data_IF_213554910734
#
_entry.id   IF_213554910734
#
_cell.length_a   1.000
_cell.length_b   1.000
_cell.length_c   1.000
_cell.angle_alpha   90.00
_cell.angle_beta   90.00
_cell.angle_gamma   90.00
#
_symmetry.space_group_name_H-M   'P 1'
#
loop_
_entity.id
_entity.type
_entity.pdbx_description
1 polymer ?
#
# COMPACT_ATOMS: atom_id res chain seq x y z
N UNK A 1 -7.11 7.34 13.79
CA UNK A 1 -6.79 6.97 12.83
C UNK A 1 -7.30 5.39 13.19
N UNK A 2 -7.96 4.62 12.07
CA UNK A 2 -8.18 3.42 11.60
C UNK A 2 -8.38 3.05 10.41
N UNK A 3 -7.32 1.44 10.29
CA UNK A 3 -6.96 0.93 9.12
C UNK A 3 -7.71 -0.63 8.97
N UNK A 4 -8.22 -0.74 8.03
CA UNK A 4 -9.27 -1.99 7.75
C UNK A 4 -9.13 -2.79 6.37
N UNK A 5 -9.38 -3.47 5.60
CA UNK A 5 -9.89 -3.65 4.26
C UNK A 5 -10.09 -2.64 3.19
N UNK A 6 -10.07 -2.77 2.31
CA UNK A 6 -11.09 -2.13 1.51
C UNK A 6 -11.92 -2.64 0.89
N UNK A 7 -13.05 -1.49 0.63
CA UNK A 7 -14.54 -2.32 0.61
C UNK A 7 -14.85 -1.17 -0.62
N UNK A 8 -15.88 -1.83 -1.93
CA UNK A 8 -16.65 -1.01 -2.78
C UNK A 8 -16.36 0.09 -2.42
N UNK A 9 -17.05 0.70 -1.58
CA UNK A 9 -17.28 2.33 -1.32
C UNK A 9 -16.08 2.85 -1.25
N UNK A 10 -15.04 2.51 -1.12
CA UNK A 10 -13.24 2.88 -1.11
C UNK A 10 -12.78 3.16 -2.41
N UNK A 11 -13.46 2.59 -3.46
CA UNK A 11 -12.75 2.64 -5.02
C UNK A 11 -12.88 4.06 -5.63
N UNK A 12 -13.41 4.98 -5.41
CA UNK A 12 -13.89 6.35 -5.58
C UNK A 12 -12.17 7.15 -4.84
N UNK A 13 -11.86 6.35 -3.48
CA UNK A 13 -10.98 7.33 -2.67
C UNK A 13 -9.68 6.96 -3.47
N UNK A 14 -10.12 5.30 -3.47
CA UNK A 14 -8.31 4.95 -3.79
C UNK A 14 -7.80 5.42 -5.38
N UNK A 15 -8.88 5.66 -6.52
CA UNK A 15 -9.21 6.34 -7.78
C UNK A 15 -8.08 7.80 -7.79
N UNK A 16 -8.49 8.66 -6.52
CA UNK A 16 -7.99 9.68 -6.30
C UNK A 16 -7.23 10.08 -5.74
N UNK A 17 -6.85 9.33 -5.29
CA UNK A 17 -5.16 8.80 -4.59
C UNK A 17 -4.12 8.49 -5.50
N UNK A 18 -4.13 7.54 -6.28
CA UNK A 18 -3.79 7.06 -7.43
C UNK A 18 -3.86 8.27 -8.32
N UNK A 19 -4.45 9.09 -8.63
CA UNK A 19 -4.31 10.01 -9.74
C UNK A 19 -3.50 10.94 -9.24
N UNK A 20 -3.45 11.29 -7.97
CA UNK A 20 -2.62 12.45 -7.52
C UNK A 20 -1.06 11.96 -7.67
N UNK A 21 -1.04 10.92 -7.37
CA UNK A 21 0.16 10.34 -7.48
C UNK A 21 0.58 10.32 -8.80
N UNK A 22 0.09 10.00 -9.88
CA UNK A 22 0.27 10.30 -11.26
C UNK A 22 0.38 8.85 -11.90
N UNK A 23 0.11 8.36 -11.12
CA UNK A 23 -0.82 6.66 -11.59
C UNK A 23 -1.96 6.36 -12.71
N UNK A 24 -1.88 7.16 -13.93
CA UNK A 24 -2.83 7.29 -14.49
C UNK A 24 -3.52 5.85 -14.86
N UNK A 25 -2.56 4.81 -14.87
CA UNK A 25 -3.35 3.96 -15.90
C UNK A 25 -4.29 2.82 -14.36
N UNK A 26 -4.64 3.21 -13.53
CA UNK A 26 -5.26 2.70 -12.09
C UNK A 26 -6.55 3.60 -12.36
N UNK A 27 -7.35 2.99 -13.39
CA UNK A 27 -9.20 3.30 -13.83
C UNK A 27 -9.41 2.83 -12.46
N UNK A 28 -11.33 3.32 -12.52
CA UNK A 28 -12.06 2.09 -11.39
C UNK A 28 -12.18 1.31 -12.02
N UNK A 29 -12.23 0.90 -13.32
CA UNK A 29 -12.51 -0.47 -13.81
C UNK A 29 -11.14 -1.32 -13.36
N UNK A 30 -9.87 -0.82 -13.30
CA UNK A 30 -9.02 -1.66 -13.06
C UNK A 30 -8.74 -1.52 -11.10
N UNK A 31 -9.23 -0.82 -10.81
CA UNK A 31 -9.41 -0.84 -9.35
C UNK A 31 -9.87 -1.84 -8.77
N UNK A 32 -11.75 -1.78 -9.70
CA UNK A 32 -12.27 -3.03 -8.89
C UNK A 32 -11.93 -4.49 -8.90
N UNK A 33 -11.06 -4.56 -10.10
CA UNK A 33 -10.70 -6.21 -10.70
C UNK A 33 -9.43 -6.34 -9.47
N UNK A 34 -8.88 -5.11 -8.87
CA UNK A 34 -7.27 -5.11 -8.03
C UNK A 34 -8.25 -5.55 -6.80
N UNK A 35 -9.02 -5.18 -6.19
CA UNK A 35 -10.27 -5.61 -5.05
C UNK A 35 -10.44 -6.75 -4.98
N UNK A 36 -10.68 -7.59 -5.97
CA UNK A 36 -10.81 -9.24 -5.98
C UNK A 36 -9.49 -9.91 -6.51
N UNK A 37 -8.60 -9.41 -7.38
CA UNK A 37 -7.56 -9.86 -7.53
C UNK A 37 -6.23 -9.79 -6.61
N UNK A 38 -5.80 -8.66 -5.83
CA UNK A 38 -5.12 -8.44 -4.67
C UNK A 38 -5.50 -7.92 -3.46
N UNK A 39 -4.97 -7.87 -2.58
CA UNK A 39 -5.46 -7.23 -1.16
C UNK A 39 -5.12 -5.83 -1.16
N UNK A 40 -6.23 -5.35 -0.45
CA UNK A 40 -5.99 -3.48 -0.54
C UNK A 40 -6.59 -3.77 0.53
N UNK A 41 -5.64 -2.26 2.04
CA UNK A 41 -6.34 -2.07 3.66
C UNK A 41 -5.81 -0.17 2.85
N UNK A 42 -6.71 0.24 3.71
CA UNK A 42 -6.98 1.95 3.65
C UNK A 42 -6.88 1.61 4.90
N UNK A 43 -5.95 3.81 5.45
CA UNK A 43 -6.57 3.93 6.58
C UNK A 43 -7.34 5.25 6.13
N UNK A 44 -7.69 5.42 7.52
CA UNK A 44 -9.27 6.51 7.45
C UNK A 44 -8.58 7.60 8.45
N UNK A 45 -8.32 8.61 8.20
CA UNK A 45 -8.37 9.72 9.28
C UNK A 45 -9.83 10.74 9.33
N UNK A 46 -9.89 10.96 10.40
CA UNK A 46 -11.72 11.82 10.68
C UNK A 46 -12.55 11.24 9.57
N UNK A 47 -12.87 9.97 9.13
CA UNK A 47 -13.68 9.16 8.52
C UNK A 47 -13.66 9.72 6.94
N UNK A 48 -12.38 9.83 6.42
CA UNK A 48 -11.44 10.03 5.15
C UNK A 48 -10.22 9.16 4.67
N UNK A 49 -10.88 8.42 4.10
CA UNK A 49 -9.56 7.84 3.31
C UNK A 49 -8.31 8.25 2.70
N UNK A 50 -6.93 8.45 3.15
CA UNK A 50 -6.16 9.66 3.23
C UNK A 50 -5.15 8.67 2.97
N UNK A 51 -4.91 6.84 2.48
CA UNK A 51 -3.59 5.90 2.11
C UNK A 51 -4.59 4.64 2.03
N UNK A 52 -3.45 3.97 1.49
CA UNK A 52 -3.92 2.37 1.12
C UNK A 52 -2.54 1.75 0.78
N UNK A 53 -2.21 0.79 1.39
CA UNK A 53 -1.55 0.13 0.73
C UNK A 53 -2.21 -1.26 -0.32
N UNK A 54 -1.33 -1.76 -1.38
CA UNK A 54 -1.71 -2.93 -2.05
C UNK A 54 -0.73 -3.99 -1.67
N UNK A 55 -1.63 -5.21 -1.98
CA UNK A 55 -0.42 -6.08 -1.89
C UNK A 55 -1.20 -7.36 -1.99
N UNK A 56 0.19 -8.75 -1.87
CA UNK A 56 0.03 -9.88 -2.80
C UNK A 56 0.59 -10.84 -1.94
N UNK A 57 0.24 -11.75 -1.27
CA UNK A 57 1.05 -12.45 -0.66
C UNK A 57 0.49 -14.04 -0.48
N UNK A 58 1.46 -15.10 -0.17
CA UNK A 58 0.85 -16.56 0.22
C UNK A 58 0.50 -16.71 1.81
N UNK A 59 0.39 -16.11 2.70
CA UNK A 59 0.27 -15.98 3.70
C UNK A 59 1.44 -16.77 4.85
N UNK A 60 2.19 -17.37 3.84
CA UNK A 60 3.47 -18.10 4.43
C UNK A 60 4.70 -17.77 4.21
N UNK A 61 4.97 -17.78 3.42
CA UNK A 61 6.55 -16.70 3.00
C UNK A 61 6.64 -15.37 2.38
N UNK A 62 5.99 -15.32 2.27
CA UNK A 62 6.16 -13.73 1.51
C UNK A 62 4.74 -13.02 1.21
N UNK A 63 5.23 -11.36 1.60
CA UNK A 63 4.15 -10.52 1.34
C UNK A 63 4.55 -9.43 0.16
N UNK A 64 4.36 -9.05 -0.66
CA UNK A 64 4.91 -8.31 -1.41
C UNK A 64 4.03 -6.59 -1.55
N UNK A 65 4.44 -6.13 -1.35
CA UNK A 65 3.79 -4.86 -1.36
C UNK A 65 4.10 -4.10 -3.23
N UNK A 66 2.92 -3.93 -3.34
CA UNK A 66 2.91 -3.52 -5.07
C UNK A 66 2.69 -1.70 -4.98
N UNK A 67 1.89 -1.27 -3.92
CA UNK A 67 2.00 0.52 -3.87
C UNK A 67 1.51 0.14 -2.30
N UNK A 68 1.87 1.35 -1.79
CA UNK A 68 2.04 2.21 -0.41
C UNK A 68 1.93 3.67 -0.87
N UNK A 69 0.85 4.51 -0.28
CA UNK A 69 1.21 5.78 -0.42
C UNK A 69 -0.17 6.47 0.32
N UNK A 70 0.17 7.90 1.32
CA UNK A 70 -0.83 8.71 1.88
C UNK A 70 -0.61 9.50 1.25
N UNK A 71 -1.85 10.28 0.78
CA UNK A 71 -2.20 11.97 0.46
C UNK A 71 -1.10 12.36 0.79
N UNK A 72 -0.60 13.96 -0.01
CA UNK A 72 0.36 14.71 0.68
C UNK A 72 0.27 16.01 1.88
N UNK A 73 -1.11 15.87 1.57
CA UNK A 73 -1.64 16.41 3.46
C UNK A 73 -1.84 15.89 4.49
N UNK A 74 -1.07 14.48 4.07
CA UNK A 74 -1.32 13.74 5.47
C UNK A 74 -0.03 13.20 5.56
N UNK A 75 1.51 13.28 4.76
CA UNK A 75 2.24 12.95 5.06
C UNK A 75 3.30 13.44 6.37
N UNK A 76 4.62 12.65 6.83
CA UNK A 76 4.90 12.89 7.59
C UNK A 76 4.30 12.51 9.50
N UNK A 77 3.00 11.91 8.72
CA UNK A 77 2.60 12.14 10.51
C UNK A 77 2.42 9.98 11.16
N UNK A 78 3.34 9.53 10.21
CA UNK A 78 3.10 8.10 10.51
C UNK A 78 2.03 7.20 9.85
N UNK A 79 1.44 7.65 9.15
CA UNK A 79 0.63 6.78 8.67
C UNK A 79 0.67 5.94 7.70
N UNK A 80 1.58 5.68 7.23
CA UNK A 80 2.46 4.53 6.10
C UNK A 80 2.99 3.74 7.12
N UNK A 81 4.07 3.97 8.16
CA UNK A 81 4.43 3.15 9.28
C UNK A 81 3.08 2.83 9.85
N UNK A 82 2.27 2.67 9.95
CA UNK A 82 1.24 2.37 10.64
C UNK A 82 0.64 1.20 9.52
N UNK A 83 0.21 2.05 8.36
CA UNK A 83 -0.07 1.04 7.34
C UNK A 83 0.84 -0.45 7.20
N UNK A 84 2.17 -0.30 7.46
CA UNK A 84 3.22 -1.33 7.81
C UNK A 84 2.81 -2.03 8.94
N UNK A 85 3.15 -1.29 10.04
CA UNK A 85 2.70 -2.49 11.29
C UNK A 85 1.59 -3.07 11.14
N UNK A 86 0.49 -2.40 10.46
CA UNK A 86 -0.25 -3.48 10.44
C UNK A 86 -0.66 -4.83 10.04
N UNK A 87 0.06 -4.69 8.75
CA UNK A 87 0.52 -6.22 7.55
C UNK A 87 1.01 -7.31 8.58
N UNK A 88 2.45 -6.36 9.34
CA UNK A 88 3.19 -7.33 10.50
C UNK A 88 2.70 -7.60 11.51
N UNK A 89 1.58 -7.11 11.49
CA UNK A 89 0.43 -7.60 12.73
C UNK A 89 -0.28 -8.90 12.79
N UNK A 90 -0.80 -8.66 11.01
CA UNK A 90 -1.76 -9.21 10.65
C UNK A 90 -0.89 -10.74 9.87
N UNK A 91 0.25 -10.29 9.30
CA UNK A 91 1.10 -11.83 8.54
C UNK A 91 2.12 -11.79 9.47
N UNK A 92 2.56 -12.03 10.75
CA UNK A 92 3.71 -12.28 11.81
C UNK A 92 4.80 -13.13 10.61
N UNK A 93 4.32 -14.19 9.88
CA UNK A 93 5.33 -14.97 9.58
C UNK A 93 6.19 -15.07 8.30
N UNK A 94 5.66 -13.62 8.05
CA UNK A 94 5.74 -13.24 5.88
C UNK A 94 7.28 -12.84 6.04
N UNK A 95 7.57 -12.59 5.06
CA UNK A 95 8.64 -11.56 4.69
C UNK A 95 7.96 -10.46 3.87
N UNK A 96 7.60 -9.01 4.14
CA UNK A 96 7.28 -8.02 3.37
C UNK A 96 8.37 -7.50 2.73
N UNK A 97 8.14 -7.65 1.23
CA UNK A 97 9.16 -7.23 0.43
C UNK A 97 8.58 -6.02 -0.18
N UNK A 98 8.90 -5.01 -1.44
CA UNK A 98 8.79 -4.32 -2.07
C UNK A 98 9.55 -3.95 -2.84
N UNK A 99 9.64 -3.24 -3.89
CA UNK A 99 10.68 -2.38 -5.03
C UNK A 99 10.25 -0.84 -4.67
N UNK A 100 11.50 -0.16 -4.34
CA UNK A 100 11.49 0.59 -3.51
C UNK A 100 12.23 1.91 -4.49
N UNK A 101 11.03 3.28 -4.87
CA UNK A 101 11.31 4.54 -5.40
C UNK A 101 11.67 5.63 -4.57
N UNK A 102 11.66 5.12 -3.15
CA UNK A 102 12.31 6.25 -2.22
C UNK A 102 12.82 5.47 -0.77
N UNK A 103 14.20 4.99 -1.08
CA UNK A 103 15.49 4.65 -0.19
C UNK A 103 15.01 4.74 1.21
N UNK A 104 15.20 6.33 1.33
CA UNK A 104 15.90 6.83 2.46
C UNK A 104 14.55 6.59 3.14
N UNK A 105 13.27 6.63 2.63
CA UNK A 105 11.92 6.65 3.10
C UNK A 105 12.44 5.16 3.92
N UNK A 106 12.12 4.01 3.27
CA UNK A 106 12.06 2.66 3.38
C UNK A 106 13.43 2.26 4.80
N UNK A 107 14.33 2.45 4.25
CA UNK A 107 15.11 2.17 5.57
C UNK A 107 15.13 3.07 6.69
N UNK A 108 14.17 4.36 7.30
CA UNK A 108 13.88 4.38 8.45
C UNK A 108 13.11 3.87 9.09
N UNK A 109 12.30 2.81 8.12
CA UNK A 109 11.12 2.15 8.06
C UNK A 109 11.97 0.95 8.80
N UNK A 110 13.48 0.31 8.77
CA UNK A 110 13.72 -0.38 8.98
C UNK A 110 13.87 -1.72 8.01
N UNK A 111 13.61 -1.41 6.85
CA UNK A 111 13.63 -2.18 5.46
C UNK A 111 15.10 -1.99 5.22
N UNK A 112 15.83 -3.33 4.97
CA UNK A 112 17.08 -2.83 4.11
C UNK A 112 17.08 -3.66 2.67
N UNK A 113 18.33 -3.55 1.88
CA UNK A 113 18.06 -3.84 0.04
C UNK A 113 18.76 -5.23 0.37
N UNK A 114 17.93 -6.17 -0.37
CA UNK A 114 18.00 -7.50 -0.77
C UNK A 114 18.30 -7.91 -2.19
N UNK A 115 18.78 -6.59 -2.84
CA UNK A 115 18.97 -7.14 -4.13
C UNK A 115 18.20 -6.01 -5.33
N UNK A 116 18.60 -6.21 -6.70
CA UNK A 116 18.24 -5.13 -7.99
C UNK A 116 16.92 -6.09 -8.42
N UNK A 117 15.30 -4.74 -8.41
CA UNK A 117 14.28 -5.13 -9.22
C UNK A 117 14.67 -5.13 -10.65
N UNK A 118 13.79 -6.22 -11.29
CA UNK A 118 13.88 -6.51 -13.05
C UNK A 118 12.64 -6.47 -13.34
N UNK A 119 12.29 -6.19 -14.57
CA UNK A 119 11.22 -6.04 -15.31
C UNK A 119 11.45 -6.32 -16.44
N UNK A 120 10.41 -7.12 -16.98
CA UNK A 120 10.73 -7.80 -18.65
C UNK A 120 9.51 -6.65 -19.22
N UNK A 121 9.93 -5.76 -20.45
CA UNK A 121 9.48 -4.63 -20.86
C UNK A 121 8.06 -5.28 -21.55
#
# INVERSE_FOLDING_TARGET
MFIRNAIDTDIQSIYEIAQQEGWKTFSIEKIQQLLITSRIIVIEVNNEVVGYTRFLTDETVTLYITELVVTKTHRKKGYAKALIDYLLAQFPSVRIELLSENNSFYEKLHFRNIGTGYRLP
#
